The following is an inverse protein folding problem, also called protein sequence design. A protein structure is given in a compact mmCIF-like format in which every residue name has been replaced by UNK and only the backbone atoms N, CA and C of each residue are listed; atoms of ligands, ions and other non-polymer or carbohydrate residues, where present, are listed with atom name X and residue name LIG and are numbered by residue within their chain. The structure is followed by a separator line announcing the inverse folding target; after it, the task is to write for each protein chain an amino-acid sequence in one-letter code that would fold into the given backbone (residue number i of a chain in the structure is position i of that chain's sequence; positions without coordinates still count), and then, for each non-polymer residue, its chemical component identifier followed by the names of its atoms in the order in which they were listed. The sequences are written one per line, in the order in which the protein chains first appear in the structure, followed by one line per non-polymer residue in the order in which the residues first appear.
data_IF_759554229064
#
_entry.id   IF_759554229064
#
_cell.length_a   1.000
_cell.length_b   1.000
_cell.length_c   1.000
_cell.angle_alpha   90.00
_cell.angle_beta   90.00
_cell.angle_gamma   90.00
#
_symmetry.space_group_name_H-M   'P 1'
#
loop_
_entity.id
_entity.type
_entity.pdbx_description
1 polymer ?
#
# COMPACT_ATOMS: atom_id res chain seq x y z
N UNK A 1 -21.95 -7.18 8.99
CA UNK A 1 -20.77 -7.83 9.21
C UNK A 1 -20.06 -8.73 7.88
N UNK A 2 -19.02 -8.45 7.53
CA UNK A 2 -18.50 -8.61 6.61
C UNK A 2 -18.97 -9.86 5.49
N UNK A 3 -18.98 -10.98 6.08
CA UNK A 3 -19.42 -12.56 6.01
C UNK A 3 -20.51 -12.54 4.62
N UNK A 4 -21.67 -11.63 5.05
CA UNK A 4 -22.86 -11.25 4.61
C UNK A 4 -22.96 -10.70 3.15
N UNK A 5 -21.77 -9.26 2.83
CA UNK A 5 -21.71 -8.59 2.21
C UNK A 5 -21.29 -8.75 1.10
N UNK A 6 -21.92 -8.40 -0.35
CA UNK A 6 -21.68 -8.59 -1.61
C UNK A 6 -20.03 -7.91 -2.23
N UNK A 7 -19.30 -8.86 -2.66
CA UNK A 7 -17.81 -7.83 -2.83
C UNK A 7 -17.27 -7.97 -4.66
N UNK A 8 -17.80 -8.76 -5.57
CA UNK A 8 -17.18 -9.03 -6.81
C UNK A 8 -16.87 -7.88 -7.39
N UNK A 9 -18.10 -6.50 -7.27
CA UNK A 9 -17.84 -5.60 -7.96
C UNK A 9 -16.69 -4.44 -7.95
N UNK A 10 -17.11 -4.56 -6.09
CA UNK A 10 -15.62 -3.85 -5.45
C UNK A 10 -14.41 -4.41 -5.63
N UNK A 11 -13.93 -5.56 -5.74
CA UNK A 11 -13.00 -6.52 -6.09
C UNK A 11 -12.59 -6.28 -7.72
N UNK A 12 -13.40 -6.12 -8.20
CA UNK A 12 -12.93 -5.70 -9.68
C UNK A 12 -12.85 -4.30 -10.05
N UNK A 13 -13.66 -3.70 -9.32
CA UNK A 13 -12.87 -2.14 -9.54
C UNK A 13 -11.45 -1.73 -8.91
N UNK A 14 -11.41 -2.39 -7.42
CA UNK A 14 -9.99 -2.10 -7.16
C UNK A 14 -8.82 -2.81 -8.18
N UNK A 15 -9.49 -4.22 -8.66
CA UNK A 15 -7.94 -4.59 -9.43
C UNK A 15 -8.10 -3.82 -10.80
N UNK A 16 -9.28 -3.17 -11.32
CA UNK A 16 -8.98 -2.22 -12.57
C UNK A 16 -7.77 -1.39 -12.05
N UNK A 17 -8.17 -0.48 -10.95
CA UNK A 17 -7.64 0.51 -10.36
C UNK A 17 -5.96 0.26 -9.98
N UNK A 18 -5.95 -0.86 -9.47
CA UNK A 18 -4.15 -1.55 -9.23
C UNK A 18 -3.60 -1.45 -10.14
N UNK A 19 -4.45 -1.83 -11.55
CA UNK A 19 -3.81 -2.47 -12.65
C UNK A 19 -3.48 -0.90 -13.29
N UNK A 20 -4.01 0.10 -13.77
CA UNK A 20 -4.05 1.49 -13.88
C UNK A 20 -2.98 2.33 -12.81
N UNK A 21 -2.88 2.02 -11.50
CA UNK A 21 -1.55 2.22 -10.94
C UNK A 21 -0.31 1.95 -11.51
N UNK A 22 -0.60 0.51 -11.67
CA UNK A 22 0.62 -0.23 -12.01
C UNK A 22 1.74 0.67 -12.95
N UNK A 23 0.48 0.79 -13.90
CA UNK A 23 0.71 1.26 -15.62
C UNK A 23 1.39 2.54 -15.58
N UNK A 24 0.59 3.63 -14.30
CA UNK A 24 0.98 5.08 -14.05
C UNK A 24 2.47 4.75 -13.48
N UNK A 25 2.86 4.28 -12.46
CA UNK A 25 3.99 3.93 -11.95
C UNK A 25 5.25 3.59 -13.10
N UNK A 26 5.17 2.19 -14.25
CA UNK A 26 5.60 2.14 -14.77
C UNK A 26 6.14 3.39 -15.68
N UNK A 27 4.91 4.05 -16.24
CA UNK A 27 5.16 4.94 -17.15
C UNK A 27 6.28 6.31 -16.47
N UNK A 28 5.73 6.61 -15.24
CA UNK A 28 6.57 7.43 -14.57
C UNK A 28 7.98 7.29 -14.41
N UNK A 29 8.50 5.86 -14.12
CA UNK A 29 9.59 5.54 -14.34
C UNK A 29 10.48 5.41 -15.70
N UNK A 30 9.65 5.16 -16.67
CA UNK A 30 9.64 4.91 -18.00
C UNK A 30 10.80 6.52 -18.21
N UNK A 31 9.85 7.33 -18.10
CA UNK A 31 10.43 8.43 -18.58
C UNK A 31 12.07 8.85 -17.96
N UNK A 32 12.27 8.47 -16.87
CA UNK A 32 13.29 9.12 -15.73
C UNK A 32 14.70 7.92 -15.67
N UNK A 33 14.27 6.78 -15.64
CA UNK A 33 15.13 5.21 -15.35
C UNK A 33 16.44 5.61 -15.99
N UNK A 34 16.63 6.05 -17.17
CA UNK A 34 18.07 6.48 -17.83
C UNK A 34 18.94 7.00 -17.23
N UNK A 35 18.09 8.22 -16.26
CA UNK A 35 19.01 9.77 -16.07
C UNK A 35 19.23 9.04 -14.57
N UNK A 36 18.51 8.04 -13.43
CA UNK A 36 18.31 7.51 -12.23
C UNK A 36 19.66 6.59 -12.01
N UNK A 37 19.32 5.35 -13.05
CA UNK A 37 19.76 3.99 -12.55
C UNK A 37 20.17 3.38 -13.66
N UNK A 38 20.25 4.12 -15.14
CA UNK A 38 20.73 3.67 -16.47
C UNK A 38 22.83 3.65 -16.06
N UNK A 39 23.27 2.64 -16.95
CA UNK A 39 24.84 2.79 -17.35
C UNK A 39 25.28 4.67 -16.98
N UNK A 40 24.58 5.14 -17.60
CA UNK A 40 25.36 6.83 -17.57
C UNK A 40 24.38 7.19 -16.36
N UNK A 41 23.85 6.76 -15.73
CA UNK A 41 22.91 7.85 -14.69
C UNK A 41 23.55 8.17 -13.50
N UNK A 42 22.84 9.29 -12.80
CA UNK A 42 23.47 9.35 -11.22
C UNK A 42 23.65 8.03 -10.51
N UNK A 43 23.30 6.74 -10.12
CA UNK A 43 23.39 5.79 -9.30
C UNK A 43 23.47 5.00 -10.12
N UNK A 44 23.91 4.28 -11.44
CA UNK A 44 23.99 3.32 -12.26
C UNK A 44 24.01 2.31 -11.29
N UNK A 45 22.38 1.24 -11.34
CA UNK A 45 22.04 -0.31 -10.87
C UNK A 45 23.44 -1.52 -11.47
N UNK A 46 23.78 -1.38 -12.38
CA UNK A 46 25.41 -1.97 -12.49
C UNK A 46 26.23 -2.11 -11.37
N UNK A 47 26.10 -1.19 -10.93
CA UNK A 47 27.10 -1.04 -9.09
C UNK A 47 26.77 -1.90 -8.32
N UNK A 48 25.50 -1.78 -7.96
CA UNK A 48 24.76 -2.19 -6.85
C UNK A 48 24.75 -3.87 -7.25
N UNK A 49 24.05 -4.00 -8.05
CA UNK A 49 23.96 -5.66 -8.53
C UNK A 49 24.96 -6.37 -8.49
N UNK A 50 26.26 -5.59 -9.28
CA UNK A 50 27.20 -6.22 -9.50
C UNK A 50 28.02 -6.50 -7.50
N UNK A 51 28.02 -5.38 -6.34
CA UNK A 51 28.00 -5.79 -5.55
C UNK A 51 27.54 -6.68 -4.62
N UNK A 52 26.26 -7.04 -5.00
CA UNK A 52 25.39 -8.02 -4.29
C UNK A 52 25.40 -9.42 -5.04
N UNK A 53 25.68 -10.00 -6.17
CA UNK A 53 26.67 -10.48 -6.71
C UNK A 53 27.79 -11.41 -5.84
N UNK A 54 29.02 -9.88 -6.00
CA UNK A 54 30.18 -10.22 -4.98
C UNK A 54 29.79 -10.87 -3.64
N UNK A 55 28.98 -10.21 -2.76
CA UNK A 55 28.13 -10.52 -1.41
C UNK A 55 27.62 -11.89 -1.47
N UNK A 56 27.17 -12.83 -2.34
CA UNK A 56 26.38 -13.93 -3.19
C UNK A 56 24.94 -13.49 -2.48
N UNK A 57 24.30 -12.34 -2.43
CA UNK A 57 23.11 -12.02 -2.01
C UNK A 57 21.97 -12.67 -2.69
N UNK A 58 21.08 -13.38 -2.40
CA UNK A 58 19.72 -13.11 -3.37
C UNK A 58 18.70 -13.42 -3.52
N UNK A 59 17.63 -13.49 -4.37
CA UNK A 59 16.66 -12.84 -4.59
C UNK A 59 15.58 -12.37 -3.40
N UNK A 60 15.91 -13.67 -2.15
CA UNK A 60 14.97 -13.12 -1.39
C UNK A 60 15.22 -12.44 -0.23
N UNK A 61 16.66 -11.89 -0.69
CA UNK A 61 17.52 -10.75 -0.29
C UNK A 61 17.37 -9.34 -0.69
N UNK A 62 17.41 -9.15 -1.73
CA UNK A 62 17.25 -8.59 -3.00
C UNK A 62 15.93 -9.02 -4.09
N UNK A 63 14.58 -8.32 -3.81
CA UNK A 63 14.18 -9.05 -4.81
C UNK A 63 13.81 -8.46 -6.65
N UNK A 64 15.08 -8.81 -7.07
CA UNK A 64 15.31 -8.54 -8.04
C UNK A 64 15.77 -9.15 -9.45
N UNK A 65 15.33 -9.19 -10.65
CA UNK A 65 15.72 -10.20 -11.52
C UNK A 65 17.58 -9.79 -11.81
N UNK A 66 16.79 -8.72 -12.05
CA UNK A 66 18.63 -7.86 -12.41
C UNK A 66 19.67 -9.13 -11.91
N UNK A 67 19.80 -9.49 -10.57
CA UNK A 67 20.32 -10.44 -9.71
C UNK A 67 20.57 -12.17 -10.53
N UNK A 68 19.76 -12.37 -11.62
CA UNK A 68 19.50 -13.53 -11.94
C UNK A 68 19.88 -13.15 -13.54
N UNK A 69 19.48 -12.09 -13.93
CA UNK A 69 19.34 -12.57 -15.67
C UNK A 69 20.27 -11.57 -16.06
N UNK A 70 20.29 -10.31 -15.86
CA UNK A 70 21.09 -8.83 -16.53
C UNK A 70 20.72 -7.76 -15.29
N UNK A 71 22.07 -6.48 -15.25
CA UNK A 71 22.05 -5.75 -15.16
C UNK A 71 22.35 -4.41 -16.00
N UNK A 72 21.96 -4.81 -17.25
CA UNK A 72 22.53 -4.11 -18.46
C UNK A 72 21.31 -2.50 -18.92
N UNK A 73 20.99 -1.88 -18.96
CA UNK A 73 19.86 -1.34 -19.76
C UNK A 73 19.05 -1.44 -20.59
N UNK A 74 19.37 -2.56 -21.31
CA UNK A 74 18.27 -3.18 -22.14
C UNK A 74 17.45 -3.76 -21.48
N UNK A 75 18.10 -4.65 -20.42
CA UNK A 75 16.99 -5.37 -19.27
C UNK A 75 16.27 -4.59 -18.70
N UNK A 76 16.85 -3.24 -18.07
CA UNK A 76 16.11 -2.16 -17.38
C UNK A 76 14.83 -1.88 -18.27
N UNK A 77 15.01 -1.50 -19.70
CA UNK A 77 14.28 -1.04 -20.31
C UNK A 77 12.98 -2.01 -20.30
N UNK A 78 13.80 -3.50 -21.18
CA UNK A 78 12.51 -4.78 -20.65
C UNK A 78 11.80 -4.37 -19.46
N UNK A 79 12.39 -4.84 -18.36
CA UNK A 79 11.48 -4.72 -17.46
C UNK A 79 10.07 -3.77 -17.45
N UNK A 80 10.64 -2.38 -17.98
CA UNK A 80 9.73 -1.25 -18.23
C UNK A 80 8.35 -1.73 -18.94
N UNK A 81 8.89 -2.30 -20.27
CA UNK A 81 8.01 -2.65 -21.12
C UNK A 81 7.17 -3.92 -21.07
N UNK A 82 7.40 -5.03 -20.21
CA UNK A 82 7.07 -5.94 -19.52
C UNK A 82 5.85 -5.87 -18.90
N UNK A 83 6.30 -4.76 -17.38
CA UNK A 83 5.28 -4.35 -17.00
C UNK A 83 4.48 -3.69 -17.22
N UNK A 84 4.16 -2.26 -18.03
CA UNK A 84 3.55 -1.60 -18.71
C UNK A 84 2.18 -2.88 -20.12
N UNK A 85 2.78 -4.06 -20.20
CA UNK A 85 2.50 -5.11 -21.09
C UNK A 85 1.40 -5.74 -20.06
N UNK A 86 2.04 -5.70 -18.90
CA UNK A 86 1.32 -6.97 -18.23
C UNK A 86 -0.20 -5.84 -17.46
N UNK A 87 0.70 -4.46 -16.83
CA UNK A 87 -1.11 -3.87 -16.40
C UNK A 87 -1.96 -3.69 -17.15
N UNK A 88 -1.49 -3.15 -18.30
CA UNK A 88 -2.67 -3.25 -19.89
C UNK A 88 -3.47 -4.09 -19.94
N UNK A 89 -2.81 -5.75 -19.98
CA UNK A 89 -3.43 -6.69 -19.83
C UNK A 89 -4.10 -7.37 -18.78
N UNK A 90 -3.73 -6.62 -17.72
CA UNK A 90 -5.12 -6.38 -16.11
C UNK A 90 -5.58 -5.83 -16.51
N UNK A 91 -5.50 -4.98 -16.55
CA UNK A 91 -6.56 -3.71 -16.80
C UNK A 91 -8.10 -4.28 -17.87
N UNK A 92 -7.50 -4.82 -18.54
CA UNK A 92 -8.15 -4.96 -19.89
C UNK A 92 -8.49 -6.75 -19.84
N UNK A 93 -8.37 -7.06 -18.66
CA UNK A 93 -8.68 -8.44 -18.46
C UNK A 93 -8.23 -9.70 -19.45
N UNK A 94 -7.14 -9.37 -20.09
CA UNK A 94 -6.82 -10.16 -21.37
C UNK A 94 -6.85 -11.40 -20.95
N UNK A 95 -6.00 -11.29 -20.21
CA UNK A 95 -5.33 -12.61 -19.22
C UNK A 95 -5.45 -12.59 -18.19
N UNK A 96 -5.76 -13.78 -16.96
CA UNK A 96 -6.29 -13.58 -15.28
C UNK A 96 -5.38 -12.26 -15.09
N UNK A 97 -6.39 -11.64 -14.24
CA UNK A 97 -5.09 -10.45 -13.84
C UNK A 97 -4.43 -10.21 -12.43
N UNK A 98 -4.56 -11.51 -11.85
CA UNK A 98 -3.39 -12.55 -10.81
C UNK A 98 -2.05 -12.66 -11.60
N UNK A 99 -2.21 -13.20 -13.03
CA UNK A 99 -1.13 -13.67 -13.56
C UNK A 99 -0.61 -12.06 -14.01
N UNK A 100 -1.42 -11.67 -14.51
CA UNK A 100 -0.59 -9.67 -15.70
C UNK A 100 0.49 -9.28 -14.40
N UNK A 101 -0.68 -9.40 -13.03
CA UNK A 101 0.19 -8.53 -11.41
C UNK A 101 1.57 -9.50 -10.93
N UNK A 102 1.43 -10.75 -11.27
CA UNK A 102 2.95 -11.32 -10.53
C UNK A 102 3.96 -10.87 -11.80
N UNK A 103 3.81 -10.77 -13.15
CA UNK A 103 4.92 -10.16 -13.90
C UNK A 103 4.53 -8.46 -13.42
N UNK A 104 3.77 -7.94 -13.50
CA UNK A 104 3.77 -6.08 -12.54
C UNK A 104 4.74 -6.55 -11.55
N UNK A 105 4.31 -6.99 -10.64
CA UNK A 105 4.75 -7.12 -8.83
C UNK A 105 6.61 -7.43 -9.56
N UNK A 106 7.02 -8.66 -9.97
CA UNK A 106 8.17 -8.84 -10.52
C UNK A 106 8.69 -7.91 -11.22
N UNK A 107 8.60 -7.39 -12.52
CA UNK A 107 8.91 -5.84 -13.00
C UNK A 107 9.54 -4.75 -11.99
N UNK A 108 8.13 -4.58 -11.18
CA UNK A 108 8.61 -3.40 -10.41
C UNK A 108 9.26 -3.99 -9.45
N UNK A 109 9.21 -4.91 -8.28
CA UNK A 109 9.87 -5.13 -7.40
C UNK A 109 11.58 -4.70 -7.94
N UNK A 110 11.92 -5.33 -9.31
CA UNK A 110 13.20 -5.30 -9.81
C UNK A 110 13.43 -3.47 -9.61
N UNK A 111 12.96 -3.12 -10.55
CA UNK A 111 13.19 -1.52 -10.73
C UNK A 111 13.90 -0.91 -8.67
N UNK A 112 12.00 -1.10 -8.67
CA UNK A 112 12.11 -0.36 -7.38
C UNK A 112 14.00 -0.48 -6.11
N UNK A 113 13.70 -1.66 -6.37
CA UNK A 113 15.18 -2.66 -5.18
C UNK A 113 16.71 -1.96 -6.31
N UNK A 114 16.55 -1.91 -7.35
CA UNK A 114 17.89 -1.16 -8.11
C UNK A 114 17.55 0.36 -8.24
N UNK A 115 16.85 1.21 -7.88
CA UNK A 115 16.40 2.11 -7.75
C UNK A 115 16.96 2.82 -7.02
N UNK A 116 17.28 2.43 -5.66
CA UNK A 116 17.68 2.67 -3.76
C UNK A 116 16.80 4.21 -3.58
N UNK A 117 17.68 4.79 -3.74
CA UNK A 117 16.90 6.35 -3.02
C UNK A 117 15.97 7.14 -3.99
N UNK A 118 15.90 6.75 -5.42
CA UNK A 118 14.72 7.12 -5.95
C UNK A 118 14.01 6.63 -5.77
N UNK A 119 13.28 5.58 -5.84
CA UNK A 119 12.21 4.62 -5.13
C UNK A 119 12.41 4.28 -3.89
N UNK A 120 13.13 4.74 -2.95
CA UNK A 120 13.00 4.35 -1.42
C UNK A 120 11.35 4.98 -0.77
N UNK A 121 10.63 5.87 -1.27
CA UNK A 121 9.79 6.30 -0.66
C UNK A 121 8.41 5.17 -0.58
N UNK A 122 7.77 5.25 0.40
CA UNK A 122 6.53 4.74 0.80
C UNK A 122 5.22 3.91 -0.01
N UNK A 123 5.15 5.21 -1.32
CA UNK A 123 4.00 5.20 -2.21
C UNK A 123 4.72 3.57 -3.22
N UNK A 124 6.17 3.52 -3.33
CA UNK A 124 6.87 2.24 -4.11
C UNK A 124 6.31 1.19 -3.36
N UNK A 125 6.89 0.75 -2.26
CA UNK A 125 6.92 -0.37 -1.12
C UNK A 125 5.15 -0.98 -1.26
N UNK A 126 4.29 0.74 -1.15
CA UNK A 126 2.87 0.13 -0.71
C UNK A 126 1.95 -0.14 -1.93
N UNK A 127 2.95 0.15 -3.37
CA UNK A 127 2.35 -0.28 -4.12
C UNK A 127 3.08 -2.25 -4.03
N UNK A 128 3.64 -2.39 -4.34
CA UNK A 128 4.19 -3.72 -4.39
C UNK A 128 3.90 -4.47 -2.99
N UNK A 129 3.39 -4.08 -2.07
CA UNK A 129 2.70 -4.69 -1.18
C UNK A 129 1.12 -5.03 -1.39
N UNK A 130 0.47 -3.92 -1.98
CA UNK A 130 -1.04 -4.12 -2.40
C UNK A 130 -1.46 -4.93 -3.32
N UNK A 131 -0.11 -5.14 -4.56
CA UNK A 131 0.06 -5.71 -5.28
C UNK A 131 0.22 -7.63 -5.05
N UNK A 132 1.22 -7.89 -4.21
CA UNK A 132 1.34 -8.74 -3.33
C UNK A 132 0.08 -9.32 -2.65
N UNK A 133 -0.54 -8.81 -2.37
CA UNK A 133 -1.52 -9.19 -1.14
C UNK A 133 -3.08 -9.68 -2.31
N UNK A 134 -2.73 -8.58 -3.21
CA UNK A 134 -3.69 -9.20 -4.28
C UNK A 134 -3.38 -10.36 -4.94
N UNK A 135 -2.30 -10.73 -5.38
CA UNK A 135 -1.77 -11.73 -6.41
C UNK A 135 -2.20 -13.30 -5.16
N UNK A 136 -1.52 -12.89 -3.85
CA UNK A 136 -1.53 -13.99 -2.53
C UNK A 136 -3.26 -14.18 -2.53
N UNK A 137 -4.22 -13.33 -2.41
CA UNK A 137 -5.42 -13.54 -2.14
C UNK A 137 -6.16 -13.86 -3.76
N UNK A 138 -5.49 -13.59 -4.62
CA UNK A 138 -6.04 -13.85 -6.08
C UNK A 138 -6.66 -15.22 -6.61
N UNK A 139 -5.94 -16.13 -6.20
CA UNK A 139 -6.44 -17.20 -6.23
C UNK A 139 -7.53 -17.76 -4.92
N UNK A 140 -7.71 -17.76 -3.84
CA UNK A 140 -8.65 -17.05 -2.87
C UNK A 140 -9.56 -16.73 -3.17
N UNK A 141 -9.35 -15.47 -3.57
CA UNK A 141 -10.55 -14.21 -4.02
C UNK A 141 -12.02 -14.83 -4.48
N UNK A 142 -11.46 -15.79 -5.23
CA UNK A 142 -12.92 -16.67 -5.93
C UNK A 142 -13.42 -17.11 -4.61
N UNK A 143 -13.05 -17.32 -3.71
CA UNK A 143 -13.06 -18.16 -2.10
C UNK A 143 -13.73 -17.73 -1.31
N UNK A 144 -12.96 -16.49 -0.80
CA UNK A 144 -13.56 -16.20 -0.04
C UNK A 144 -13.09 -14.81 0.01
N UNK A 145 -14.01 -13.66 -0.95
CA UNK A 145 -13.49 -12.43 -0.54
C UNK A 145 -13.32 -11.48 0.60
N UNK A 146 -13.96 -12.23 1.72
CA UNK A 146 -13.77 -11.41 2.69
C UNK A 146 -12.11 -11.60 3.19
N UNK A 147 -11.98 -12.44 2.92
CA UNK A 147 -10.36 -12.35 3.55
C UNK A 147 -9.48 -11.28 3.12
N UNK A 148 -9.38 -10.93 1.10
CA UNK A 148 -9.28 -10.12 0.90
C UNK A 148 -9.20 -9.32 1.27
N UNK A 149 -10.50 -8.53 1.23
CA UNK A 149 -11.16 -7.35 1.89
C UNK A 149 -10.27 -7.04 3.24
N UNK A 150 -10.40 -7.83 4.32
CA UNK A 150 -9.79 -7.55 5.24
C UNK A 150 -8.72 -7.62 5.44
N UNK A 151 -7.63 -7.98 4.66
CA UNK A 151 -6.36 -7.56 4.09
C UNK A 151 -6.30 -5.86 3.85
N UNK A 152 -6.76 -5.58 3.20
CA UNK A 152 -6.87 -4.52 2.43
C UNK A 152 -6.78 -3.45 3.29
N UNK A 153 -8.71 -3.64 4.10
CA UNK A 153 -8.20 -2.84 5.37
C UNK A 153 -7.47 -1.98 6.41
N UNK A 154 -6.54 -3.75 6.51
CA UNK A 154 -5.71 -4.04 7.36
C UNK A 154 -4.32 -3.36 7.20
N UNK A 155 -3.89 -3.05 5.58
CA UNK A 155 -3.09 -2.76 5.00
C UNK A 155 -3.48 -0.71 5.08
N UNK A 156 -4.43 -0.68 4.62
CA UNK A 156 -4.99 1.06 4.49
C UNK A 156 -5.15 1.66 6.11
N UNK A 157 -6.01 1.38 7.54
CA UNK A 157 -5.46 0.93 8.57
C UNK A 157 -4.60 1.25 9.41
N UNK A 158 -3.15 0.48 8.58
CA UNK A 158 -1.89 0.98 9.04
C UNK A 158 -1.76 2.04 8.23
N UNK A 159 -1.62 2.18 7.39
CA UNK A 159 -0.94 3.20 6.41
C UNK A 159 -1.91 4.63 7.16
N UNK A 160 -3.11 4.64 7.35
CA UNK A 160 -4.14 5.83 8.06
C UNK A 160 -3.67 6.32 9.63
N UNK A 161 -3.62 4.90 10.17
CA UNK A 161 -2.77 5.51 11.68
C UNK A 161 -1.67 5.39 11.89
N UNK A 162 -0.75 4.77 11.10
CA UNK A 162 0.15 5.26 11.28
C UNK A 162 0.70 6.74 10.70
N UNK A 163 0.17 6.89 10.06
CA UNK A 163 0.17 8.51 9.59
C UNK A 163 -0.23 9.20 10.38
N UNK A 164 -1.37 9.17 11.36
CA UNK A 164 -1.78 9.98 12.88
C UNK A 164 -0.71 10.08 13.49
N UNK A 165 -0.05 9.02 13.88
CA UNK A 165 0.89 8.50 14.81
C UNK A 165 2.15 8.73 14.83
N UNK A 166 2.50 9.07 13.42
CA UNK A 166 3.90 9.59 13.20
C UNK A 166 3.55 11.05 12.79
N UNK A 167 2.97 11.52 12.88
CA UNK A 167 2.78 13.07 12.65
C UNK A 167 2.74 13.54 14.10
N UNK A 168 2.24 12.94 14.98
CA UNK A 168 2.17 13.32 16.78
C UNK A 168 3.90 13.05 17.34
N UNK A 169 4.26 11.40 17.14
CA UNK A 169 5.33 11.04 17.48
C UNK A 169 6.58 11.36 17.22
N UNK A 170 5.80 12.18 16.00
CA UNK A 170 7.66 12.41 14.73
C UNK A 170 8.61 13.31 15.46
N UNK A 171 8.16 14.43 16.39
CA UNK A 171 8.96 15.09 17.04
C UNK A 171 8.92 17.13 16.18
N UNK A 172 8.13 16.99 15.16
CA UNK A 172 7.47 17.97 14.71
C UNK A 172 6.77 18.75 15.69
N UNK A 173 7.02 19.86 16.59
CA UNK A 173 5.94 20.44 17.44
C UNK A 173 4.61 20.93 16.77
N UNK A 174 4.85 21.76 15.09
CA UNK A 174 4.13 22.01 14.47
C UNK A 174 2.44 21.13 14.54
N UNK A 175 2.65 19.92 14.58
CA UNK A 175 1.92 18.95 15.08
C UNK A 175 0.86 18.96 16.15
N UNK A 176 1.55 19.07 17.20
CA UNK A 176 1.37 19.28 18.80
C UNK A 176 0.47 20.37 18.75
N UNK A 177 1.29 21.57 18.37
CA UNK A 177 0.46 23.16 18.59
C UNK A 177 -0.82 23.23 17.55
N UNK A 178 -1.53 22.12 16.63
CA UNK A 178 -2.39 22.46 15.59
C UNK A 178 -2.16 23.67 14.59
N UNK A 179 -0.55 23.41 14.45
CA UNK A 179 -0.26 24.69 13.38
C UNK A 179 0.47 23.86 11.77
N UNK A 180 0.65 22.72 11.74
CA UNK A 180 1.37 21.88 10.91
C UNK A 180 0.98 22.27 9.07
N UNK A 181 -0.49 22.31 9.14
CA UNK A 181 -1.53 22.94 7.68
C UNK A 181 -0.25 24.30 7.80
N UNK A 182 -0.27 24.93 8.53
CA UNK A 182 0.31 26.69 8.09
C UNK A 182 1.69 26.25 6.96
N UNK A 183 2.33 25.40 7.28
CA UNK A 183 3.53 24.76 6.79
C UNK A 183 3.47 23.72 5.90
N UNK A 184 2.69 22.95 6.04
CA UNK A 184 2.57 22.13 4.55
C UNK A 184 2.52 22.04 3.29
N UNK A 185 1.31 23.29 2.87
CA UNK A 185 1.59 23.91 1.30
C UNK A 185 3.00 24.01 0.75
N UNK A 186 3.90 24.46 1.49
CA UNK A 186 5.32 24.99 1.21
C UNK A 186 6.36 23.45 1.30
N UNK A 187 6.26 22.63 2.65
CA UNK A 187 6.85 21.16 2.55
C UNK A 187 6.03 20.26 2.09
N UNK A 188 4.99 20.00 0.97
CA UNK A 188 4.38 18.82 0.65
C UNK A 188 5.13 18.53 -0.70
N UNK A 189 5.51 17.61 -0.89
CA UNK A 189 5.84 16.79 -2.13
C UNK A 189 5.10 17.64 -3.38
N UNK A 190 5.68 17.91 -4.56
CA UNK A 190 5.63 18.61 -6.02
C UNK A 190 4.02 19.67 -5.41
N UNK A 191 4.65 20.72 -4.65
CA UNK A 191 3.32 21.92 -4.63
C UNK A 191 2.97 22.24 -6.40
N UNK A 192 1.76 22.26 -6.12
CA UNK A 192 1.62 23.30 -7.98
C UNK A 192 0.73 24.42 -7.32
N UNK A 193 0.35 24.77 -8.49
CA UNK A 193 -0.29 26.40 -8.84
C UNK A 193 -1.23 26.41 -7.51
N UNK A 194 -1.91 25.26 -7.27
CA UNK A 194 -3.03 26.24 -5.93
C UNK A 194 -2.26 26.36 -4.48
N UNK A 195 -1.51 25.73 -4.26
CA UNK A 195 -0.19 25.70 -3.34
C UNK A 195 -0.32 27.01 -2.27
N UNK A 196 0.20 27.72 -3.83
CA UNK A 196 -0.17 29.66 -2.68
C UNK A 196 -1.03 29.90 -2.72
N UNK A 197 -2.28 29.14 -3.22
CA UNK A 197 -3.48 30.20 -2.88
C UNK A 197 -3.97 29.23 -1.02
N UNK A 198 -3.53 27.98 -1.58
CA UNK A 198 -4.34 27.83 0.03
C UNK A 198 -3.12 28.14 0.85
N UNK A 199 -2.16 28.26 1.24
CA UNK A 199 -1.01 28.49 2.15
C UNK A 199 -1.56 30.10 2.28
N UNK A 200 -2.34 31.15 1.75
CA UNK A 200 -3.26 32.57 2.34
C UNK A 200 -3.81 32.40 2.93
N UNK A 201 -4.59 31.09 3.17
CA UNK A 201 -6.12 31.23 3.92
C UNK A 201 -5.60 31.63 5.57
N UNK A 202 -6.53 31.68 6.36
CA UNK A 202 -6.31 31.95 7.53
C UNK A 202 -5.99 30.90 8.60
N UNK A 203 -5.11 31.50 9.47
CA UNK A 203 -4.42 30.65 10.23
C UNK A 203 -5.58 29.24 10.91
N UNK A 204 -6.53 30.20 11.15
CA UNK A 204 -7.90 29.50 11.55
C UNK A 204 -8.23 28.49 11.03
N UNK A 205 -8.24 28.04 9.55
CA UNK A 205 -8.76 27.19 8.42
C UNK A 205 -7.83 25.82 8.97
N UNK A 206 -6.11 26.50 8.85
CA UNK A 206 -5.66 25.50 8.68
C UNK A 206 -5.20 24.39 10.04
N UNK A 207 -5.57 25.47 10.98
CA UNK A 207 -5.92 24.46 12.18
C UNK A 207 -7.04 23.66 12.43
N UNK A 208 -8.20 24.04 11.78
CA UNK A 208 -9.45 22.76 11.31
C UNK A 208 -8.45 21.76 10.98
N UNK A 209 -7.63 22.30 9.46
CA UNK A 209 -7.17 21.14 8.31
C UNK A 209 -6.45 20.07 9.32
N UNK A 210 -5.39 20.71 10.70
CA UNK A 210 -4.64 20.11 11.31
C UNK A 210 -5.12 18.54 12.15
N UNK A 211 -6.32 19.14 12.69
CA UNK A 211 -7.13 18.50 13.41
C UNK A 211 -7.81 17.49 12.42
N UNK A 212 -8.52 18.04 11.42
CA UNK A 212 -9.55 17.14 10.52
C UNK A 212 -8.06 16.23 10.00
N UNK A 213 -7.05 16.28 9.45
CA UNK A 213 -6.32 15.48 9.28
C UNK A 213 -5.70 14.49 10.65
N UNK A 214 -6.06 14.83 11.59
CA UNK A 214 -5.91 13.51 13.01
C UNK A 214 -7.00 12.86 13.15
N UNK A 215 -8.46 13.70 13.15
CA UNK A 215 -9.47 12.38 13.02
C UNK A 215 -9.45 11.86 12.09
N UNK A 216 -9.32 12.39 10.98
CA UNK A 216 -9.74 11.59 9.60
C UNK A 216 -8.04 10.59 9.59
N UNK A 217 -7.40 10.33 9.83
CA UNK A 217 -6.34 9.16 9.88
C UNK A 217 -6.25 8.73 11.27
N UNK A 218 -6.99 8.86 12.09
CA UNK A 218 -7.09 8.22 13.49
C UNK A 218 -8.37 7.59 13.63
N UNK A 219 -9.15 8.09 13.88
CA UNK A 219 -10.41 7.45 13.86
C UNK A 219 -11.17 7.42 13.10
N UNK A 220 -10.86 7.71 11.46
CA UNK A 220 -11.25 7.16 10.48
C UNK A 220 -10.34 5.97 10.12
N UNK A 221 -9.37 5.59 10.55
CA UNK A 221 -8.67 4.04 10.11
C UNK A 221 -9.87 3.27 11.13
N UNK A 222 -9.69 3.64 12.43
CA UNK A 222 -10.81 2.67 13.70
C UNK A 222 -11.78 2.31 12.70
N UNK A 223 -12.53 3.12 12.19
CA UNK A 223 -13.81 3.32 11.20
C UNK A 223 -13.73 2.19 10.28
N UNK A 224 -12.73 1.79 9.97
CA UNK A 224 -12.59 0.44 8.82
C UNK A 224 -13.18 -0.46 9.09
N UNK A 225 -13.30 -1.01 10.46
CA UNK A 225 -13.43 -2.32 11.01
C UNK A 225 -14.99 -2.07 11.62
N UNK A 226 -15.51 -1.11 11.33
CA UNK A 226 -17.43 -0.74 11.50
C UNK A 226 -18.25 -1.63 10.62
N UNK A 227 -19.05 -1.86 10.78
CA UNK A 227 -20.40 -2.15 10.14
C UNK A 227 -20.46 -0.79 8.69
N UNK A 228 -21.16 -1.55 7.71
CA UNK A 228 -20.86 -0.35 6.38
C UNK A 228 -21.39 0.73 6.55
N UNK A 229 -22.71 1.25 7.36
CA UNK A 229 -22.92 2.38 7.51
C UNK A 229 -21.72 3.53 7.98
N UNK A 230 -21.59 2.97 9.19
CA UNK A 230 -20.38 3.84 9.54
C UNK A 230 -19.06 3.67 8.97
N UNK A 231 -18.62 2.61 8.06
CA UNK A 231 -17.60 2.89 7.25
C UNK A 231 -17.52 3.83 6.61
N UNK A 232 -18.81 4.10 5.78
CA UNK A 232 -19.05 4.98 4.92
C UNK A 232 -18.06 6.46 5.35
N UNK A 233 -18.02 6.88 6.37
CA UNK A 233 -17.61 8.20 7.28
C UNK A 233 -15.90 7.99 7.20
N UNK A 234 -15.54 6.55 7.45
CA UNK A 234 -14.07 6.53 6.83
C UNK A 234 -13.78 6.26 5.60
N UNK A 235 -14.34 6.75 5.03
CA UNK A 235 -14.66 6.91 3.26
C UNK A 235 -14.40 7.65 3.10
N UNK A 236 -15.72 8.60 3.36
CA UNK A 236 -15.75 10.08 3.15
C UNK A 236 -14.50 11.04 3.74
N UNK A 237 -13.95 10.54 4.75
CA UNK A 237 -12.76 11.23 5.72
C UNK A 237 -11.72 11.19 4.80
N UNK A 238 -11.03 9.92 4.36
CA UNK A 238 -9.86 9.75 3.60
C UNK A 238 -9.91 10.36 2.52
N UNK A 239 -11.09 10.13 1.84
CA UNK A 239 -11.34 10.70 0.15
C UNK A 239 -11.07 12.66 0.53
N UNK A 240 -11.90 13.47 1.55
CA UNK A 240 -11.74 14.51 1.29
C UNK A 240 -10.01 14.35 1.71
N UNK A 241 -9.15 14.05 2.54
CA UNK A 241 -7.86 14.40 2.74
C UNK A 241 -7.32 14.05 1.40
N UNK A 242 -7.55 12.92 0.72
CA UNK A 242 -6.54 12.72 -0.41
C UNK A 242 -6.80 13.49 -2.11
N UNK A 243 -7.93 13.95 -1.79
CA UNK A 243 -9.11 15.05 -2.72
C UNK A 243 -8.30 16.57 -2.26
N UNK A 244 -7.66 16.52 -1.21
CA UNK A 244 -7.28 17.87 -0.53
C UNK A 244 -5.44 17.95 -1.44
N UNK A 245 -4.67 16.51 -0.99
CA UNK A 245 -3.65 16.58 -1.06
C UNK A 245 -3.21 16.58 -2.85
N UNK A 246 -4.44 15.77 -3.64
CA UNK A 246 -3.86 16.01 -4.82
C UNK A 246 -4.57 17.23 -5.60
N UNK A 247 -5.17 18.05 -4.76
CA UNK A 247 -5.88 19.32 -5.75
C UNK A 247 -4.56 19.92 -5.31
N UNK A 248 -4.27 20.51 -3.85
CA UNK A 248 -2.81 21.52 -3.73
C UNK A 248 -1.59 20.86 -4.09
N UNK A 249 -1.36 19.78 -4.36
CA UNK A 249 0.59 19.18 -4.09
C UNK A 249 -0.16 17.72 -4.65
N UNK A 250 1.12 17.04 -4.90
CA UNK A 250 1.35 16.37 -5.90
C UNK A 250 2.29 14.70 -5.15
N UNK A 251 1.56 13.83 -4.54
CA UNK A 251 1.97 12.48 -3.83
C UNK A 251 2.65 11.85 -4.88
N UNK A 252 3.08 11.96 -5.79
CA UNK A 252 2.59 10.69 -7.17
C UNK A 252 1.37 9.83 -7.06
N UNK A 253 1.86 8.36 -7.18
CA UNK A 253 0.70 7.47 -7.03
C UNK A 253 0.34 7.59 -5.96
N UNK A 254 0.80 7.67 -4.98
CA UNK A 254 0.43 7.46 -3.70
C UNK A 254 -1.32 7.66 -2.90
N UNK A 255 -1.29 8.95 -3.55
CA UNK A 255 -3.06 9.35 -3.06
C UNK A 255 -3.51 8.23 -4.09
N UNK A 256 -3.84 8.00 -5.21
CA UNK A 256 -4.38 7.56 -6.36
C UNK A 256 -4.67 6.11 -5.87
N UNK A 257 -3.38 5.47 -5.04
CA UNK A 257 -2.89 4.08 -4.62
C UNK A 257 -3.78 3.99 -3.43
N UNK A 258 -3.82 4.46 -2.36
CA UNK A 258 -4.72 4.73 -1.28
C UNK A 258 -6.34 4.68 -1.75
N UNK A 259 -6.83 5.95 -2.56
CA UNK A 259 -8.16 5.84 -2.91
C UNK A 259 -8.30 4.39 -3.59
N UNK A 260 -7.47 3.89 -4.66
CA UNK A 260 -7.84 2.10 -4.54
C UNK A 260 -7.89 1.71 -3.70
N UNK A 261 -7.43 1.82 -2.39
CA UNK A 261 -7.59 0.54 -1.46
C UNK A 261 -9.11 0.78 -0.32
N UNK A 262 -9.27 2.42 -0.66
CA UNK A 262 -10.79 2.80 -0.47
C UNK A 262 -11.67 2.29 -0.84
N UNK A 263 -11.48 1.52 -2.26
CA UNK A 263 -12.91 0.96 -3.08
C UNK A 263 -13.48 -0.13 -2.33
N UNK A 264 -12.40 -0.55 -1.49
CA UNK A 264 -13.17 -2.04 -0.63
C UNK A 264 -14.02 -1.40 0.67
N UNK A 265 -13.81 -0.44 1.20
CA UNK A 265 -14.47 0.02 2.45
C UNK A 265 -16.28 0.14 1.69
N UNK A 266 -16.61 0.45 0.51
CA UNK A 266 -17.94 0.28 -0.13
C UNK A 266 -17.94 -1.03 -0.63
N UNK A 267 -19.59 -1.82 -0.33
CA UNK A 267 -19.94 -3.53 -1.26
C UNK A 267 -20.37 -3.03 -2.24
N UNK A 268 -20.78 -3.73 -2.77
CA UNK A 268 -20.86 -4.17 -4.45
C UNK A 268 -22.26 -3.23 -4.74
N UNK A 269 -23.37 -3.30 -3.37
CA UNK A 269 -24.79 -2.46 -3.52
C UNK A 269 -24.30 -0.67 -3.76
N UNK A 270 -23.22 0.14 -2.88
CA UNK A 270 -22.77 0.85 -3.14
C UNK A 270 -22.60 1.62 -4.29
N UNK A 271 -21.24 0.52 -5.06
CA UNK A 271 -21.21 0.82 -5.97
C UNK A 271 -21.71 0.96 -7.08
N UNK A 272 -22.86 -0.14 -7.38
CA UNK A 272 -24.07 -0.21 -8.43
C UNK A 272 -24.66 1.16 -8.04
N UNK A 273 -24.62 1.42 -6.88
CA UNK A 273 -25.51 3.15 -7.21
C UNK A 273 -24.77 4.35 -7.43
N UNK A 274 -23.84 4.30 -7.24
CA UNK A 274 -22.99 5.55 -8.04
C UNK A 274 -22.42 5.52 -8.53
N UNK A 275 -22.05 3.96 -9.70
CA UNK A 275 -21.37 3.99 -11.44
C UNK A 275 -22.96 4.38 -11.91
N UNK A 276 -22.98 5.12 -12.61
CA UNK A 276 -24.40 5.62 -13.33
C UNK A 276 -24.18 5.08 -14.82
N UNK A 277 -23.63 4.03 -15.25
CA UNK A 277 -23.46 3.73 -16.46
C UNK A 277 -23.52 1.76 -16.38
N UNK A 278 -24.48 1.56 -16.91
CA UNK A 278 -24.21 -0.26 -17.14
C UNK A 278 -23.60 -0.70 -17.72
N UNK A 279 -22.87 -0.09 -18.49
CA UNK A 279 -21.52 -0.50 -19.31
C UNK A 279 -20.28 -0.31 -18.50
N UNK A 280 -19.91 0.10 -17.71
CA UNK A 280 -18.75 0.09 -16.70
C UNK A 280 -19.06 -1.02 -16.15
N UNK A 281 -20.36 -1.36 -15.40
CA UNK A 281 -20.72 -2.11 -14.41
C UNK A 281 -20.06 -3.98 -15.50
N UNK A 282 -20.78 -3.45 -16.26
CA UNK A 282 -20.62 -4.67 -17.25
C UNK A 282 -19.03 -5.46 -17.72
N UNK A 283 -18.44 -4.14 -17.61
CA UNK A 283 -16.95 -4.59 -18.18
C UNK A 283 -16.12 -4.85 -16.95
N UNK A 284 -16.41 -4.28 -15.23
CA UNK A 284 -15.71 -5.00 -13.87
C UNK A 284 -16.27 -6.40 -14.14
N UNK A 285 -17.85 -6.72 -14.20
CA UNK A 285 -18.25 -7.71 -13.95
C UNK A 285 -17.98 -8.92 -14.84
N UNK A 286 -17.51 -8.38 -16.07
CA UNK A 286 -16.81 -9.36 -17.12
C UNK A 286 -15.90 -10.70 -16.72
N UNK A 287 -14.96 -10.40 -15.53
CA UNK A 287 -14.30 -11.25 -15.13
C UNK A 287 -14.11 -11.24 -14.00
N UNK A 288 -15.40 -11.02 -13.20
CA UNK A 288 -16.00 -11.61 -11.82
C UNK A 288 -15.86 -12.98 -11.79
N UNK A 289 -14.96 -13.97 -11.56
CA UNK A 289 -15.24 -16.04 -11.07
C UNK A 289 -16.19 -15.61 -10.30
N UNK A 290 -17.01 -17.11 -10.82
CA UNK A 290 -18.21 -17.49 -9.88
C UNK A 290 -17.44 -17.42 -8.56
N UNK A 291 -18.02 -17.31 -7.69
CA UNK A 291 -17.71 -17.63 -6.16
C UNK A 291 -17.96 -18.93 -6.40
N UNK A 292 -17.14 -19.61 -5.98
CA UNK A 292 -16.82 -21.55 -5.78
C UNK A 292 -17.36 -21.30 -4.02
N UNK A 293 -18.18 -22.08 -3.41
CA UNK A 293 -18.76 -22.50 -2.35
C UNK A 293 -17.87 -23.15 -1.30
N UNK A 294 -16.63 -22.81 -1.27
CA UNK A 294 -15.76 -23.84 -0.44
C UNK A 294 -16.79 -24.02 1.06
N UNK A 295 -16.55 -25.34 1.12
CA UNK A 295 -17.37 -26.21 2.17
C UNK A 295 -16.61 -25.48 3.48
N UNK A 296 -17.48 -25.27 4.41
CA UNK A 296 -17.00 -25.39 6.04
C UNK A 296 -16.03 -26.64 6.22
N UNK A 297 -15.27 -27.01 6.69
CA UNK A 297 -14.53 -25.54 7.29
C UNK A 297 -13.26 -24.99 7.02
N UNK A 298 -13.01 -25.46 5.41
CA UNK A 298 -11.54 -24.99 4.74
C UNK A 298 -12.63 -23.78 4.04
N UNK A 299 -13.06 -22.62 4.55
CA UNK A 299 -13.43 -21.19 4.44
C UNK A 299 -12.44 -20.68 5.56
N UNK A 300 -11.89 -21.62 7.08
CA UNK A 300 -11.18 -20.33 7.35
C UNK A 300 -9.74 -21.13 7.17
N UNK A 301 -9.64 -21.85 6.26
CA UNK A 301 -8.02 -21.85 6.00
C UNK A 301 -7.40 -20.65 5.67
N UNK A 302 -7.86 -19.86 4.73
CA UNK A 302 -7.22 -18.39 3.64
C UNK A 302 -7.05 -16.97 5.36
N UNK A 303 -8.08 -17.28 6.33
CA UNK A 303 -8.22 -16.72 7.34
C UNK A 303 -6.98 -16.95 8.43
N UNK A 304 -6.55 -18.07 8.56
CA UNK A 304 -5.53 -19.03 9.38
C UNK A 304 -4.57 -18.34 8.59
N UNK A 305 -4.21 -18.27 7.26
CA UNK A 305 -2.81 -18.89 6.58
C UNK A 305 -2.73 -17.30 5.61
N UNK A 306 -3.49 -16.23 5.79
CA UNK A 306 -3.05 -15.24 5.10
C UNK A 306 -3.78 -13.84 6.06
N UNK A 307 -5.17 -13.82 6.01
CA UNK A 307 -5.61 -12.80 6.77
C UNK A 307 -5.20 -12.44 8.02
N UNK A 308 -4.91 -13.39 9.18
CA UNK A 308 -4.51 -12.82 10.56
C UNK A 308 -3.29 -12.68 10.93
N UNK A 309 -2.53 -13.42 9.94
CA UNK A 309 -1.16 -13.25 9.86
C UNK A 309 -0.68 -11.98 9.10
N UNK A 310 -1.54 -11.52 8.11
CA UNK A 310 -1.10 -10.23 7.71
C UNK A 310 -1.16 -9.28 8.23
N UNK A 311 -2.79 -9.00 9.14
CA UNK A 311 -2.96 -7.92 10.29
C UNK A 311 -2.34 -8.33 11.65
N UNK A 312 -1.58 -9.10 12.07
CA UNK A 312 -0.24 -9.41 12.95
C UNK A 312 1.02 -8.73 12.32
N UNK A 313 1.08 -8.84 11.29
CA UNK A 313 2.06 -8.47 10.93
C UNK A 313 2.36 -7.10 10.59
N UNK A 314 1.01 -6.39 10.01
CA UNK A 314 1.06 -4.94 9.39
C UNK A 314 1.10 -4.54 10.79
N UNK A 315 1.00 -4.72 12.23
CA UNK A 315 1.00 -3.91 13.18
C UNK A 315 2.58 -3.84 13.71
N UNK A 316 3.42 -4.42 12.72
CA UNK A 316 5.08 -4.10 13.24
C UNK A 316 5.14 -3.02 12.93
N UNK A 317 5.38 -2.74 11.58
CA UNK A 317 5.46 -1.20 11.37
C UNK A 317 4.68 0.12 11.56
N UNK A 318 3.80 -0.33 12.21
CA UNK A 318 2.49 0.82 13.02
C UNK A 318 3.66 0.89 14.43
N UNK A 319 3.79 -0.20 14.97
CA UNK A 319 4.30 0.16 16.18
C UNK A 319 5.84 0.54 16.31
N UNK A 320 6.89 0.14 15.26
CA UNK A 320 7.75 1.59 14.91
C UNK A 320 7.64 2.44 14.55
N UNK A 321 6.37 3.27 14.44
CA UNK A 321 6.19 4.40 14.30
C UNK A 321 5.92 5.38 15.51
N UNK A 322 5.73 4.50 17.10
CA UNK A 322 6.32 5.51 18.24
C UNK A 322 7.40 5.60 18.96
N UNK A 323 8.20 6.74 18.35
CA UNK A 323 9.44 7.10 18.63
C UNK A 323 9.77 6.97 20.60
N UNK A 324 8.99 7.65 21.39
CA UNK A 324 9.18 7.97 22.18
C UNK A 324 8.40 7.51 23.94
N UNK A 325 7.42 7.04 23.74
CA UNK A 325 6.57 6.39 24.81
C UNK A 325 5.10 5.46 24.38
N UNK A 326 5.40 3.67 23.96
CA UNK A 326 4.42 3.20 23.87
C UNK A 326 2.97 3.71 24.82
N UNK A 327 2.33 3.80 24.02
CA UNK A 327 0.79 4.39 25.58
C UNK A 327 0.44 2.65 25.69
N UNK A 328 0.59 1.68 25.58
CA UNK A 328 -0.18 0.73 25.66
C UNK A 328 0.95 0.39 27.43
N UNK A 329 1.86 1.08 27.91
CA UNK A 329 2.57 0.87 29.17
C UNK A 329 1.44 0.69 30.59
N UNK A 330 0.21 1.30 30.21
CA UNK A 330 -0.73 1.32 31.11
C UNK A 330 -0.80 -0.12 31.79
N UNK A 331 -1.53 -0.47 33.26
CA UNK A 331 -1.37 -1.54 33.90
C UNK A 331 -2.08 -2.76 33.15
N UNK A 332 -3.37 -2.01 33.08
CA UNK A 332 -4.62 -3.18 32.50
C UNK A 332 -4.15 -3.64 31.10
N UNK A 333 -3.27 -2.95 30.24
CA UNK A 333 -2.82 -3.61 29.19
C UNK A 333 -1.22 -4.01 29.22
N UNK A 334 -0.66 -4.15 30.13
CA UNK A 334 0.89 -4.55 30.69
C UNK A 334 0.22 -6.08 30.24
N UNK A 335 -0.77 -6.81 30.25
CA UNK A 335 -0.68 -8.20 30.66
C UNK A 335 -1.49 -8.64 29.05
N UNK A 336 -2.05 -7.59 27.93
CA UNK A 336 -2.63 -7.60 27.14
C UNK A 336 -1.52 -7.56 26.07
N UNK A 337 -0.84 -6.46 26.06
CA UNK A 337 0.53 -5.85 25.24
C UNK A 337 1.40 -6.77 25.04
N UNK A 338 1.73 -7.53 26.71
CA UNK A 338 2.77 -8.56 26.47
C UNK A 338 2.15 -9.74 25.22
N UNK A 339 0.84 -9.99 25.43
CA UNK A 339 0.56 -11.22 24.54
C UNK A 339 0.94 -11.19 23.13
N UNK A 340 0.84 -10.05 22.36
CA UNK A 340 0.92 -9.21 20.50
C UNK A 340 2.71 -9.52 21.08
N UNK A 341 3.02 -8.73 21.76
CA UNK A 341 4.64 -8.67 21.89
C UNK A 341 5.69 -9.78 22.13
N UNK A 342 4.79 -11.02 22.96
CA UNK A 342 5.26 -12.65 23.33
C UNK A 342 4.92 -13.19 22.38
N UNK A 343 3.62 -12.70 21.42
CA UNK A 343 3.84 -13.65 20.10
C UNK A 343 4.39 -13.31 18.89
N UNK A 344 4.21 -11.84 18.86
CA UNK A 344 5.32 -11.37 17.92
C UNK A 344 6.75 -11.47 18.28
N UNK A 345 7.71 -11.44 19.36
CA UNK A 345 8.75 -12.23 19.77
C UNK A 345 8.72 -13.60 19.48
N UNK A 346 8.01 -14.37 19.76
CA UNK A 346 7.27 -15.81 19.63
C UNK A 346 8.24 -16.62 18.32
N UNK A 347 7.09 -15.51 17.41
CA UNK A 347 7.13 -15.58 15.98
C UNK A 347 8.69 -14.71 15.33
N UNK A 348 8.91 -13.52 16.03
CA UNK A 348 10.12 -13.09 15.03
C UNK A 348 11.29 -14.09 15.65
N UNK A 349 10.92 -14.62 16.67
CA UNK A 349 12.20 -15.58 17.41
C UNK A 349 12.65 -16.63 16.52
N UNK A 350 11.12 -17.41 16.02
CA UNK A 350 11.06 -19.26 15.47
C UNK A 350 11.52 -18.61 13.86
N UNK A 351 12.88 -19.24 14.21
CA UNK A 351 13.47 -20.17 12.77
C UNK A 351 13.12 -19.62 11.67
N UNK A 352 12.26 -20.39 11.38
CA UNK A 352 11.40 -20.54 10.01
C UNK A 352 10.60 -19.21 9.86
N UNK A 353 9.82 -18.32 10.80
CA UNK A 353 9.55 -17.10 10.53
C UNK A 353 10.64 -15.89 10.29
N UNK A 354 11.75 -16.26 11.19
CA UNK A 354 12.92 -15.13 10.82
C UNK A 354 13.30 -15.70 9.12
N UNK A 355 13.90 -16.82 9.15
CA UNK A 355 14.34 -17.21 7.98
C UNK A 355 13.54 -17.01 6.14
N UNK A 356 12.09 -16.83 6.70
CA UNK A 356 11.41 -16.86 5.32
C UNK A 356 10.16 -16.00 5.06
N UNK A 357 9.62 -15.16 6.45
CA UNK A 357 9.39 -13.89 6.66
C UNK A 357 10.01 -12.43 7.20
N UNK A 358 10.71 -12.81 8.17
CA UNK A 358 10.87 -11.83 8.92
C UNK A 358 12.23 -10.88 8.57
N UNK A 359 12.90 -11.43 8.20
CA UNK A 359 14.42 -11.47 7.36
C UNK A 359 14.38 -10.78 5.88
N UNK A 360 13.18 -11.39 4.99
CA UNK A 360 13.29 -10.60 4.02
C UNK A 360 12.35 -9.87 3.94
N UNK A 361 11.10 -9.59 5.12
CA UNK A 361 10.84 -8.36 5.26
C UNK A 361 11.36 -6.83 5.73
N UNK A 362 12.52 -7.22 6.36
CA UNK A 362 12.98 -6.72 7.47
C UNK A 362 14.00 -5.86 6.05
N UNK A 363 14.60 -6.69 5.41
CA UNK A 363 15.38 -6.71 4.40
C UNK A 363 14.73 -5.05 3.17
N UNK A 364 13.15 -6.16 3.36
CA UNK A 364 12.45 -4.72 2.55
C UNK A 364 11.93 -3.77 2.96
N UNK A 365 12.15 -3.13 4.08
CA UNK A 365 11.17 -2.42 5.20
C UNK A 365 12.47 -1.11 5.82
N UNK A 366 14.09 -1.75 5.93
CA UNK A 366 15.11 -0.93 6.02
C UNK A 366 15.42 -0.26 5.57
N UNK A 367 15.26 -0.51 3.78
CA UNK A 367 15.68 0.36 2.91
C UNK A 367 14.99 1.57 3.20
N UNK A 368 13.28 1.77 4.04
CA UNK A 368 12.53 2.95 4.07
C UNK A 368 13.93 4.11 4.97
N UNK A 369 14.41 3.57 5.67
CA UNK A 369 15.35 4.57 7.30
C UNK A 369 16.60 4.57 6.80
N UNK A 370 17.06 4.23 6.03
CA UNK A 370 18.82 4.65 5.81
C UNK A 370 19.30 4.28 4.28
N UNK A 371 18.97 5.58 3.72
CA UNK A 371 20.07 5.85 2.26
C UNK A 371 18.74 6.82 1.46
#
# INVERSE_FOLDING_TARGET
MLFNEPWCLSISLFERSLAAINLLAFLSSLSQWRGQIGSTGILPACGFVRHWKERKMTFLQRPTLCLIISDSDNFLLALHWIGIVCAIMAFFAIIPPGICLIGCWLCYSSLVTVSTTFMGLQMHSNLLETTMLYILCSSFVAATPEVFVFTQWSLLFRIMLGGAVGKYTGGDQSWKDGTAMVWHYWTQPLPNPLSPIFYRMPTSIHKIETYFTYVSEGVGAILCYTPQIIRWISYVFFLLILLGINVTGNYAHLAPLTITEMILLLNDNVWRSLIPFEFIISFLEYTSIPSYSIAWPFKLLPWIFIGLPYFFISLVPLSATFRDENPFSWPIFINYSTLPLKFTQFIYQHTYFQRYFLIPWNHLVEWCEYG
#
